data_IF_144214053770
#
_entry.id   IF_144214053770
#
_cell.length_a   1.000
_cell.length_b   1.000
_cell.length_c   1.000
_cell.angle_alpha   90.00
_cell.angle_beta   90.00
_cell.angle_gamma   90.00
#
_symmetry.space_group_name_H-M   'P 1'
#
loop_
_entity.id
_entity.type
_entity.pdbx_description
1 polymer ?
#
# COMPACT_ATOMS: atom_id res chain seq x y z
N UNK A 1 -10.82 14.66 25.15
CA UNK A 1 -11.66 14.30 23.66
C UNK A 1 -10.16 15.11 22.77
N UNK A 2 -9.34 13.77 21.84
CA UNK A 2 -7.73 14.83 21.21
C UNK A 2 -8.23 14.33 20.19
N UNK A 3 -8.57 15.55 19.28
CA UNK A 3 -8.56 15.69 17.99
C UNK A 3 -7.23 15.45 16.97
N UNK A 4 -7.42 13.84 16.21
CA UNK A 4 -6.49 14.03 15.43
C UNK A 4 -6.66 14.57 14.34
N UNK A 5 -5.89 15.52 13.32
CA UNK A 5 -5.94 16.25 12.39
C UNK A 5 -4.86 15.62 11.36
N UNK A 6 -5.44 14.01 10.55
CA UNK A 6 -4.62 14.18 9.43
C UNK A 6 -4.95 15.00 8.40
N UNK A 7 -3.73 15.27 8.06
CA UNK A 7 -2.99 15.57 7.15
C UNK A 7 -3.10 14.84 5.86
N UNK A 8 -3.07 14.97 4.54
CA UNK A 8 -3.85 14.36 3.45
C UNK A 8 -2.72 13.64 3.08
N UNK A 9 -1.66 12.92 4.03
CA UNK A 9 -1.12 11.64 3.50
C UNK A 9 -1.97 9.98 3.13
N UNK A 10 -1.73 9.41 2.63
CA UNK A 10 -2.80 8.00 2.81
C UNK A 10 -2.38 6.90 3.40
N UNK A 11 -2.19 7.26 4.73
CA UNK A 11 -1.72 5.95 5.84
C UNK A 11 -2.22 4.83 5.26
N UNK A 12 -1.38 3.57 4.82
CA UNK A 12 -1.56 2.40 4.49
C UNK A 12 -1.61 1.09 5.67
N UNK A 13 -2.36 -0.13 5.72
CA UNK A 13 -2.36 -0.52 6.32
C UNK A 13 -0.99 -1.59 6.68
N UNK A 14 -0.87 -1.79 8.24
CA UNK A 14 0.96 -2.38 8.12
C UNK A 14 2.02 -1.22 8.39
N UNK A 15 1.71 0.20 7.78
CA UNK A 15 3.13 0.50 8.47
C UNK A 15 2.94 1.54 9.31
N UNK A 16 3.95 1.19 10.26
CA UNK A 16 4.19 1.89 11.12
C UNK A 16 4.60 3.24 10.94
N UNK A 17 3.67 4.38 11.91
CA UNK A 17 3.53 5.59 11.84
C UNK A 17 4.33 6.47 13.01
N UNK A 18 5.43 6.59 12.38
CA UNK A 18 6.14 7.38 13.74
C UNK A 18 5.66 9.23 13.33
N UNK A 19 5.24 9.20 14.44
CA UNK A 19 4.90 10.96 14.83
C UNK A 19 5.68 12.21 15.34
N UNK A 20 6.74 12.11 14.60
CA UNK A 20 7.66 13.21 15.14
C UNK A 20 7.37 14.37 14.93
N UNK A 21 7.71 15.71 15.31
CA UNK A 21 6.84 16.77 15.05
C UNK A 21 7.11 17.53 14.20
N UNK A 22 5.52 17.87 13.46
CA UNK A 22 5.10 18.34 12.66
C UNK A 22 5.45 17.28 11.04
N UNK A 23 5.89 16.26 10.99
CA UNK A 23 6.12 15.07 10.07
C UNK A 23 6.16 13.84 10.31
N UNK A 24 4.97 13.51 9.48
CA UNK A 24 4.68 12.00 9.12
C UNK A 24 5.59 11.11 7.89
N UNK A 25 6.99 10.66 8.24
CA UNK A 25 7.86 10.23 7.20
C UNK A 25 6.99 8.85 7.12
N UNK A 26 7.12 8.68 5.64
CA UNK A 26 6.43 7.71 5.34
C UNK A 26 7.43 6.67 4.37
N UNK A 27 8.43 5.77 5.42
CA UNK A 27 9.81 4.88 4.98
C UNK A 27 8.48 3.59 4.56
N UNK A 28 8.98 2.67 3.26
CA UNK A 28 8.74 1.62 3.10
C UNK A 28 9.71 0.47 2.78
N UNK A 29 9.59 -0.36 4.15
CA UNK A 29 10.94 -1.27 4.54
C UNK A 29 11.35 -2.11 2.95
N UNK A 30 12.23 -2.27 2.48
CA UNK A 30 12.42 -3.63 1.68
C UNK A 30 12.79 -4.67 2.05
N UNK A 31 13.30 -5.19 3.24
CA UNK A 31 13.35 -6.04 4.16
C UNK A 31 13.58 -6.25 5.55
N UNK A 32 14.09 -7.26 6.36
CA UNK A 32 13.98 -7.10 7.94
C UNK A 32 15.72 -6.19 8.41
N UNK A 33 16.11 -6.72 7.31
CA UNK A 33 17.68 -5.45 7.56
C UNK A 33 17.84 -4.16 7.10
N UNK A 34 17.34 -3.70 6.22
CA UNK A 34 17.07 -2.13 5.95
C UNK A 34 15.87 -1.83 7.56
N UNK A 35 15.00 -2.37 7.81
CA UNK A 35 13.78 -2.37 8.95
C UNK A 35 15.03 -2.19 10.01
N UNK A 36 15.82 -3.25 10.50
CA UNK A 36 16.78 -2.74 11.83
C UNK A 36 17.60 -1.83 11.60
N UNK A 37 18.21 -1.64 10.26
CA UNK A 37 19.19 -0.58 9.85
C UNK A 37 18.31 1.00 10.50
N UNK A 38 17.41 1.02 9.72
CA UNK A 38 16.33 2.10 10.25
C UNK A 38 16.23 2.23 12.08
N UNK A 39 16.10 1.52 12.44
CA UNK A 39 15.82 1.38 14.00
C UNK A 39 17.24 1.78 14.63
N UNK A 40 18.13 1.56 14.37
CA UNK A 40 19.59 2.07 14.58
C UNK A 40 19.45 3.57 14.25
N UNK A 41 19.72 4.04 12.78
CA UNK A 41 19.03 5.55 12.28
C UNK A 41 19.00 6.47 13.14
N UNK A 42 17.49 5.61 13.87
CA UNK A 42 16.71 6.38 14.83
C UNK A 42 17.51 6.51 16.11
N UNK A 43 18.08 5.57 16.79
CA UNK A 43 18.61 5.36 17.94
C UNK A 43 19.99 6.15 17.87
N UNK A 44 20.77 6.42 16.51
CA UNK A 44 21.99 6.95 16.93
C UNK A 44 21.52 8.55 16.71
N UNK A 45 20.34 8.76 16.02
CA UNK A 45 19.72 10.29 16.00
C UNK A 45 19.57 10.88 16.95
N UNK A 46 19.09 10.41 17.80
CA UNK A 46 18.89 11.56 19.58
C UNK A 46 17.38 11.94 19.67
N UNK A 47 16.59 12.00 18.32
CA UNK A 47 15.17 12.39 17.96
C UNK A 47 14.31 11.80 19.05
N UNK A 48 14.71 10.06 19.68
CA UNK A 48 13.01 10.22 19.99
C UNK A 48 13.13 10.65 21.65
N UNK A 49 12.04 11.06 21.88
CA UNK A 49 11.80 11.74 23.79
C UNK A 49 11.51 10.51 24.13
N UNK A 50 11.83 10.60 25.84
CA UNK A 50 12.57 9.45 26.33
C UNK A 50 11.19 9.03 26.95
N UNK A 51 9.70 9.57 26.57
CA UNK A 51 8.24 9.06 27.03
C UNK A 51 7.99 8.33 25.61
N UNK A 52 8.78 7.99 24.86
CA UNK A 52 8.14 7.34 23.38
C UNK A 52 7.87 6.36 23.72
N UNK A 53 6.44 5.68 23.26
CA UNK A 53 5.82 4.33 23.33
C UNK A 53 5.89 3.83 22.04
N UNK A 54 6.68 2.60 21.40
CA UNK A 54 6.20 1.80 20.28
C UNK A 54 4.49 1.91 20.28
N UNK A 55 3.82 1.86 18.98
CA UNK A 55 2.68 1.73 18.62
C UNK A 55 2.77 0.45 17.47
N UNK A 56 1.89 -0.61 17.47
CA UNK A 56 1.88 -1.35 16.61
C UNK A 56 0.16 -1.54 16.16
N UNK A 57 -0.07 -1.60 14.92
CA UNK A 57 -1.17 -0.96 14.32
C UNK A 57 -1.81 -2.49 13.37
N UNK A 58 -2.34 -3.59 14.01
CA UNK A 58 -2.77 -4.64 12.45
C UNK A 58 -4.48 -3.84 12.26
N UNK A 59 -4.23 -4.38 10.60
CA UNK A 59 -5.44 -4.37 9.86
C UNK A 59 -6.16 -5.68 9.29
N UNK A 60 -7.29 -5.90 9.77
CA UNK A 60 -8.34 -6.36 9.65
C UNK A 60 -8.43 -6.60 7.78
N UNK A 61 -8.45 -7.40 7.17
CA UNK A 61 -9.09 -7.43 5.64
C UNK A 61 -8.37 -6.76 4.43
N UNK A 62 -7.21 -6.16 5.07
CA UNK A 62 -6.44 -5.32 4.09
C UNK A 62 -6.76 -5.22 2.18
N UNK A 63 -6.41 -6.92 2.00
CA UNK A 63 -6.66 -7.03 0.56
C UNK A 63 -7.84 -6.88 -0.19
N UNK A 64 -8.88 -7.12 1.16
CA UNK A 64 -10.54 -7.50 0.90
C UNK A 64 -10.75 -6.07 0.68
N UNK A 65 -10.29 -4.94 1.42
CA UNK A 65 -10.97 -3.64 1.43
C UNK A 65 -10.48 -2.55 0.79
N UNK A 66 -9.01 -3.03 -0.33
CA UNK A 66 -8.63 -2.34 -1.29
C UNK A 66 -9.27 -1.46 -2.47
N UNK A 67 -9.45 -0.64 -2.59
CA UNK A 67 -10.60 0.48 -3.84
C UNK A 67 -9.89 0.08 -4.47
N UNK A 68 -10.05 -0.97 -5.68
CA UNK A 68 -9.90 -1.76 -7.25
C UNK A 68 -9.68 -0.80 -7.90
N UNK A 69 -11.05 0.61 -8.44
CA UNK A 69 -10.83 1.55 -8.95
C UNK A 69 -9.86 2.56 -8.74
N UNK A 70 -9.22 2.96 -7.35
CA UNK A 70 -8.34 4.20 -7.35
C UNK A 70 -7.16 3.83 -7.74
N UNK A 71 -6.75 2.15 -7.15
CA UNK A 71 -5.79 1.72 -7.55
C UNK A 71 -5.34 1.82 -9.18
N UNK A 72 -6.47 1.42 -9.97
CA UNK A 72 -6.47 1.80 -11.60
C UNK A 72 -6.49 3.31 -12.15
N UNK A 73 -6.85 4.37 -11.40
CA UNK A 73 -7.00 5.64 -11.71
C UNK A 73 -5.30 6.48 -10.80
N UNK A 74 -4.81 5.66 -9.94
CA UNK A 74 -3.83 5.98 -9.51
C UNK A 74 -2.25 5.37 -10.58
N UNK A 75 -2.64 3.97 -11.12
CA UNK A 75 -1.41 3.61 -12.49
C UNK A 75 -2.18 4.26 -13.68
N UNK A 76 -2.73 4.31 -13.87
CA UNK A 76 -3.30 5.61 -15.41
C UNK A 76 -2.17 6.61 -15.07
N UNK A 77 -2.84 7.63 -14.21
CA UNK A 77 -1.75 8.52 -13.50
C UNK A 77 -0.11 8.69 -13.38
N UNK A 78 0.52 7.56 -12.72
CA UNK A 78 1.95 7.32 -12.91
C UNK A 78 2.40 6.74 -14.73
N UNK A 79 1.89 6.23 -15.45
CA UNK A 79 1.89 5.38 -16.83
C UNK A 79 1.75 7.19 -17.46
N UNK A 80 1.09 7.67 -17.22
CA UNK A 80 0.52 9.07 -18.02
C UNK A 80 1.61 9.76 -17.70
N UNK A 81 2.85 10.42 -16.10
CA UNK A 81 3.76 10.79 -16.01
C UNK A 81 4.73 10.28 -16.79
N UNK A 82 5.37 8.89 -17.12
CA UNK A 82 6.66 8.38 -17.49
C UNK A 82 7.06 9.35 -19.11
N UNK A 83 8.07 9.35 -19.32
CA UNK A 83 8.66 10.26 -20.60
C UNK A 83 8.56 9.60 -21.82
N UNK A 84 8.89 7.94 -21.58
CA UNK A 84 8.98 7.40 -22.31
C UNK A 84 8.10 6.30 -22.69
N UNK A 85 6.81 6.50 -23.43
CA UNK A 85 6.01 5.65 -23.51
C UNK A 85 6.14 4.62 -25.08
N UNK A 86 6.51 3.73 -24.53
CA UNK A 86 6.78 2.83 -25.36
C UNK A 86 5.65 1.69 -26.29
N UNK A 87 4.62 1.40 -24.84
CA UNK A 87 3.44 1.21 -24.97
C UNK A 87 1.98 2.10 -24.41
N UNK A 88 1.36 1.73 -25.51
CA UNK A 88 0.33 3.03 -24.66
C UNK A 88 -0.46 2.69 -23.53
N UNK A 89 -0.88 3.63 -22.77
CA UNK A 89 -1.48 3.82 -21.17
C UNK A 89 -2.78 2.71 -21.04
N UNK A 90 -3.16 3.26 -22.08
CA UNK A 90 -4.94 2.77 -22.36
C UNK A 90 -4.77 1.34 -22.59
N UNK A 91 -3.74 0.58 -23.19
CA UNK A 91 -3.61 -0.87 -23.38
C UNK A 91 -3.39 -1.81 -22.12
N UNK A 92 -2.62 -1.01 -21.55
CA UNK A 92 -1.81 -1.79 -19.93
C UNK A 92 -2.91 -0.86 -18.86
N UNK A 93 -3.95 -0.03 -18.85
CA UNK A 93 -4.52 0.00 -17.96
C UNK A 93 -5.96 -1.16 -18.06
N UNK A 94 -5.72 -1.27 -19.59
CA UNK A 94 -7.19 -2.14 -20.28
C UNK A 94 -6.76 -3.69 -19.61
N UNK A 95 -5.68 -3.75 -19.58
CA UNK A 95 -4.60 -5.11 -19.08
C UNK A 95 -4.54 -5.23 -17.14
N UNK A 96 -4.29 -4.08 -16.71
CA UNK A 96 -4.80 -4.05 -15.26
C UNK A 96 -6.19 -4.61 -15.24
N UNK A 97 -7.36 -3.87 -15.76
CA UNK A 97 -8.39 -4.16 -15.67
C UNK A 97 -8.83 -5.76 -15.65
N UNK A 98 -8.31 -6.22 -16.59
CA UNK A 98 -8.72 -7.81 -16.52
C UNK A 98 -8.36 -8.84 -15.68
N UNK A 99 -7.41 -8.35 -15.15
CA UNK A 99 -6.62 -9.36 -14.24
C UNK A 99 -7.31 -9.28 -12.93
N UNK A 100 -8.08 -8.82 -11.88
CA UNK A 100 -8.84 -8.55 -10.76
C UNK A 100 -10.45 -9.27 -11.05
N UNK A 101 -11.02 -8.71 -12.80
CA UNK A 101 -12.25 -9.16 -13.12
C UNK A 101 -12.39 -10.58 -13.55
N UNK A 102 -11.07 -11.07 -13.86
CA UNK A 102 -10.72 -12.26 -14.35
C UNK A 102 -10.24 -13.54 -13.83
N UNK A 103 -10.22 -13.06 -11.99
CA UNK A 103 -9.81 -13.56 -11.04
C UNK A 103 -10.80 -14.91 -10.90
N UNK A 104 -10.05 -16.13 -10.99
CA UNK A 104 -11.06 -17.75 -10.56
C UNK A 104 -10.33 -18.01 -9.71
N UNK A 105 -11.57 -18.63 -8.73
CA UNK A 105 -10.68 -19.84 -7.94
C UNK A 105 -11.63 -20.85 -7.30
N UNK A 106 -10.86 -22.13 -7.38
CA UNK A 106 -12.01 -23.29 -7.67
C UNK A 106 -12.01 -23.41 -5.85
N UNK A 107 -13.16 -24.23 -5.34
CA UNK A 107 -13.41 -24.55 -3.94
C UNK A 107 -14.49 -25.13 -3.53
N UNK A 108 -14.11 -26.52 -3.16
CA UNK A 108 -14.90 -27.76 -3.20
C UNK A 108 -15.65 -28.55 -4.46
N UNK A 109 -14.84 -28.07 -5.23
CA UNK A 109 -14.73 -28.66 -6.87
C UNK A 109 -16.24 -27.40 -7.80
N UNK A 110 -16.48 -26.69 -7.36
CA UNK A 110 -16.79 -24.96 -7.71
C UNK A 110 -16.54 -24.02 -8.35
N UNK A 111 -16.58 -23.25 -9.31
CA UNK A 111 -15.12 -22.01 -9.43
C UNK A 111 -15.98 -20.65 -9.37
N UNK A 112 -15.38 -19.97 -8.48
CA UNK A 112 -16.17 -18.78 -8.06
C UNK A 112 -14.64 -17.90 -8.61
N UNK A 113 -15.58 -16.61 -8.65
CA UNK A 113 -14.96 -15.11 -9.40
C UNK A 113 -14.70 -14.14 -8.56
N UNK A 114 -14.19 -13.94 -7.75
CA UNK A 114 -13.61 -12.42 -6.83
C UNK A 114 -13.99 -11.37 -7.24
N UNK A 115 -14.59 -11.02 -6.73
CA UNK A 115 -15.54 -9.71 -7.55
C UNK A 115 -15.14 -8.45 -6.06
N UNK A 116 -15.08 -8.43 -5.28
CA UNK A 116 -14.51 -7.38 -4.27
C UNK A 116 -13.16 -7.57 -3.31
N UNK A 117 -12.39 -5.98 -3.65
CA UNK A 117 -11.43 -5.81 -3.03
C UNK A 117 -10.32 -6.09 -3.78
N UNK A 118 -8.98 -7.07 -3.81
CA UNK A 118 -7.95 -7.26 -4.62
C UNK A 118 -7.62 -8.88 -4.11
N UNK A 119 -7.98 -9.67 -4.69
CA UNK A 119 -7.58 -10.92 -4.65
C UNK A 119 -6.04 -11.45 -4.39
N UNK A 120 -5.99 -11.91 -3.11
CA UNK A 120 -4.63 -12.23 -2.67
C UNK A 120 -3.79 -13.33 -3.44
N UNK A 121 -2.66 -13.23 -3.03
CA UNK A 121 -1.67 -14.02 -3.93
C UNK A 121 -1.27 -14.08 -5.61
N UNK A 122 -2.40 -12.61 -5.90
CA UNK A 122 -1.60 -12.18 -7.15
C UNK A 122 -0.65 -11.12 -7.21
N UNK A 123 0.70 -10.73 -8.73
CA UNK A 123 1.33 -10.21 -8.23
C UNK A 123 0.77 -8.68 -8.76
N UNK A 124 -0.53 -8.56 -9.11
CA UNK A 124 -1.20 -7.18 -9.03
C UNK A 124 -1.35 -6.71 -7.61
N UNK A 125 -1.71 -7.37 -6.74
CA UNK A 125 -2.39 -6.87 -5.74
C UNK A 125 -1.72 -5.39 -5.28
N UNK A 126 -0.15 -6.04 -5.02
CA UNK A 126 0.91 -5.47 -4.88
C UNK A 126 0.65 -3.67 -5.23
N UNK A 127 0.49 -3.87 -6.47
CA UNK A 127 0.55 -2.57 -7.56
C UNK A 127 -0.81 -1.35 -6.74
N UNK A 128 -2.15 -1.84 -6.53
CA UNK A 128 -3.03 -1.37 -5.71
C UNK A 128 -2.84 -0.98 -4.45
N UNK A 129 -1.84 -1.39 -3.93
CA UNK A 129 -0.87 -0.51 -2.67
C UNK A 129 0.06 0.45 -3.16
N UNK A 130 -0.11 1.09 -4.45
CA UNK A 130 0.66 2.47 -4.81
C UNK A 130 -0.21 3.82 -4.62
N UNK A 131 0.23 3.90 -3.23
CA UNK A 131 -0.49 5.88 -3.43
C UNK A 131 0.45 6.04 -2.50
#
# INVERSE_FOLDING_TARGET
>A
MISFKFTRGSLRPGCPIISGNESITKKIFQDSLDFFRYINEINESETLPTNATPISIDVVGLYSNIPVKEGIDTFQKVLETQTSKSIPTSFLTSLLKLVPILNKFEFDSKVFIWFWGTAMGTKVAIFSLAK
#
